data_IF_263915592180
#
_entry.id   IF_263915592180
#
_cell.length_a   1.000
_cell.length_b   1.000
_cell.length_c   1.000
_cell.angle_alpha   90.00
_cell.angle_beta   90.00
_cell.angle_gamma   90.00
#
_symmetry.space_group_name_H-M   'P 1'
#
loop_
_entity.id
_entity.type
_entity.pdbx_description
1 polymer ?
#
# COMPACT_ATOMS: atom_id res chain seq x y z
N UNK A 1 6.22 -45.05 -1.50
CA UNK A 1 5.52 -44.32 -2.43
C UNK A 1 4.15 -44.16 -1.77
N UNK A 2 3.28 -43.32 -1.21
CA UNK A 2 2.22 -42.99 -1.18
C UNK A 2 2.24 -40.78 -0.94
N UNK A 3 1.50 -40.71 -2.64
CA UNK A 3 0.63 -39.40 -2.66
C UNK A 3 0.02 -39.23 -1.72
N UNK A 4 0.01 -38.06 -0.62
CA UNK A 4 -1.03 -37.72 -0.29
C UNK A 4 -1.38 -36.30 -0.52
N UNK A 5 -2.80 -36.60 -1.51
CA UNK A 5 -4.05 -35.69 -2.07
C UNK A 5 -4.27 -34.69 -1.30
N UNK A 6 -4.15 -33.65 -1.35
CA UNK A 6 -4.76 -32.69 -0.95
C UNK A 6 -6.40 -32.28 -1.79
N UNK A 7 -7.41 -31.81 -0.73
CA UNK A 7 -8.62 -31.48 -1.34
C UNK A 7 -8.71 -30.16 -2.43
N UNK A 8 -9.20 -29.93 -3.39
CA UNK A 8 -9.33 -28.89 -3.95
C UNK A 8 -9.76 -27.46 -3.12
N UNK A 9 -9.09 -26.68 -2.46
CA UNK A 9 -9.59 -25.52 -2.37
C UNK A 9 -9.99 -24.54 -3.41
N UNK A 10 -11.87 -24.93 -3.40
CA UNK A 10 -12.35 -23.45 -4.05
C UNK A 10 -13.65 -23.28 -3.78
N UNK A 11 -13.53 -22.79 -2.10
CA UNK A 11 -14.87 -22.19 -2.18
C UNK A 11 -15.60 -20.92 -2.34
N UNK A 12 -16.67 -21.40 -3.14
CA UNK A 12 -17.62 -20.76 -3.79
C UNK A 12 -17.83 -19.21 -3.96
N UNK A 13 -17.26 -18.41 -4.51
CA UNK A 13 -17.41 -16.78 -4.35
C UNK A 13 -18.79 -16.82 -4.57
N UNK A 14 -19.76 -15.86 -3.71
CA UNK A 14 -20.90 -15.40 -4.01
C UNK A 14 -20.52 -14.34 -4.92
N UNK A 15 -21.76 -13.85 -5.94
CA UNK A 15 -21.57 -12.42 -6.45
C UNK A 15 -21.28 -11.14 -5.61
N UNK A 16 -20.33 -10.31 -6.22
CA UNK A 16 -19.54 -9.08 -5.20
C UNK A 16 -20.98 -8.33 -5.50
N UNK A 17 -21.39 -7.95 -4.06
CA UNK A 17 -21.84 -6.68 -3.92
C UNK A 17 -21.26 -5.37 -4.55
N UNK A 18 -22.13 -4.34 -5.30
CA UNK A 18 -21.83 -2.96 -5.61
C UNK A 18 -20.53 -2.57 -4.42
N UNK A 19 -19.15 -2.43 -5.23
CA UNK A 19 -17.65 -2.45 -4.09
C UNK A 19 -17.92 -0.57 -4.03
N UNK A 20 -18.48 -0.20 -2.83
CA UNK A 20 -19.11 0.91 -2.74
C UNK A 20 -17.50 1.66 -1.81
N UNK A 21 -16.64 0.83 -1.25
CA UNK A 21 -15.46 1.37 -0.39
C UNK A 21 -14.68 1.08 -1.26
N UNK A 22 -13.31 1.35 -1.33
CA UNK A 22 -12.12 0.76 -2.10
C UNK A 22 -11.52 -0.67 -0.94
N UNK A 23 -11.10 -1.55 -1.42
CA UNK A 23 -10.09 -2.29 -0.68
C UNK A 23 -8.82 -1.99 -0.36
N UNK A 24 -7.79 -2.75 0.60
CA UNK A 24 -6.20 -2.97 0.24
C UNK A 24 -6.08 -2.98 -1.23
N UNK A 25 -6.51 -4.03 -1.72
CA UNK A 25 -6.01 -4.58 -3.29
C UNK A 25 -5.91 -3.38 -4.42
N UNK A 26 -7.42 -2.31 -3.98
CA UNK A 26 -7.80 -1.52 -4.73
C UNK A 26 -6.85 -0.42 -4.79
N UNK A 27 -6.32 -0.18 -3.26
CA UNK A 27 -5.06 0.83 -3.68
C UNK A 27 -3.73 0.32 -3.90
N UNK A 28 -3.60 -1.15 -3.79
CA UNK A 28 -2.30 -1.60 -4.24
C UNK A 28 -2.30 -1.54 -6.17
N UNK A 29 -3.59 -1.68 -6.73
CA UNK A 29 -3.48 -1.67 -8.17
C UNK A 29 -3.59 -0.31 -8.58
N UNK A 30 -4.52 1.07 -8.02
CA UNK A 30 -4.27 2.74 -8.09
C UNK A 30 -2.72 3.01 -7.79
N UNK A 31 -2.21 2.48 -6.58
CA UNK A 31 -0.43 3.15 -6.84
C UNK A 31 0.48 2.87 -8.04
N UNK A 32 0.05 1.00 -8.13
CA UNK A 32 1.26 0.38 -9.06
C UNK A 32 0.43 1.24 -10.37
N UNK A 33 -0.45 1.53 -10.79
CA UNK A 33 -1.02 2.41 -12.20
C UNK A 33 -0.44 3.14 -12.19
N UNK A 34 -0.68 4.40 -11.13
CA UNK A 34 0.23 6.00 -10.28
C UNK A 34 1.64 5.67 -10.58
N UNK A 35 2.66 4.95 -10.07
CA UNK A 35 3.70 5.37 -9.85
C UNK A 35 4.69 4.31 -11.27
N UNK A 36 3.93 3.27 -11.50
CA UNK A 36 3.72 2.98 -13.10
C UNK A 36 3.47 3.79 -14.51
N UNK A 37 3.05 5.14 -14.06
CA UNK A 37 2.95 6.13 -15.22
C UNK A 37 1.73 5.99 -15.89
N UNK A 38 0.67 4.86 -15.40
CA UNK A 38 -0.43 4.74 -16.53
C UNK A 38 -1.63 5.89 -16.12
N UNK A 39 -1.90 6.69 -15.08
CA UNK A 39 -2.72 7.78 -14.40
C UNK A 39 -2.40 8.78 -14.97
N UNK A 40 -1.07 9.45 -15.25
CA UNK A 40 -0.46 10.64 -15.26
C UNK A 40 0.93 10.68 -16.16
N UNK A 41 0.68 11.86 -17.26
CA UNK A 41 2.01 12.15 -18.15
C UNK A 41 2.92 11.84 -17.11
N UNK A 42 4.41 12.00 -17.90
CA UNK A 42 6.03 11.53 -17.38
C UNK A 42 5.88 12.72 -16.26
N UNK A 43 5.90 14.34 -17.10
CA UNK A 43 5.59 15.29 -16.14
C UNK A 43 4.95 15.93 -15.37
N UNK A 44 3.69 14.83 -15.07
CA UNK A 44 2.90 15.53 -13.82
C UNK A 44 2.98 14.23 -13.08
N UNK A 45 3.67 12.74 -13.30
CA UNK A 45 4.20 12.47 -12.03
C UNK A 45 5.50 12.58 -11.71
N UNK A 46 6.02 13.12 -12.46
CA UNK A 46 7.43 13.64 -11.75
C UNK A 46 7.10 15.02 -10.83
N UNK A 47 6.23 15.83 -10.99
CA UNK A 47 5.74 16.96 -9.93
C UNK A 47 4.78 15.99 -8.56
N UNK A 48 4.20 15.28 -8.93
CA UNK A 48 3.68 14.56 -8.15
C UNK A 48 4.45 13.27 -6.70
N UNK A 49 5.50 12.76 -7.95
CA UNK A 49 6.44 11.89 -6.84
C UNK A 49 7.90 12.74 -6.30
N UNK A 50 7.51 14.43 -6.32
CA UNK A 50 9.13 15.07 -6.40
C UNK A 50 8.65 16.12 -4.77
N UNK A 51 8.73 15.79 -3.95
CA UNK A 51 9.30 16.98 -2.45
C UNK A 51 10.07 18.04 -2.61
N UNK A 52 9.30 18.99 -3.01
CA UNK A 52 9.78 20.40 -3.50
C UNK A 52 10.44 21.48 -2.24
N UNK A 53 9.69 20.75 -1.06
CA UNK A 53 9.73 21.62 0.15
C UNK A 53 10.75 21.13 1.24
N UNK A 54 10.59 20.04 1.15
CA UNK A 54 12.31 19.22 1.88
C UNK A 54 11.61 18.28 3.08
N UNK A 55 9.95 18.52 3.53
CA UNK A 55 9.31 18.18 4.53
C UNK A 55 8.94 16.56 3.78
N UNK A 56 9.01 15.98 3.33
CA UNK A 56 8.79 14.50 3.10
C UNK A 56 7.22 14.55 3.00
N UNK A 57 7.10 15.39 2.09
CA UNK A 57 5.28 15.22 1.50
C UNK A 57 5.65 16.19 -0.65
N UNK A 58 4.88 15.30 -1.14
CA UNK A 58 4.91 15.73 -2.29
C UNK A 58 3.18 16.51 -2.44
N UNK A 59 3.22 16.25 -3.62
CA UNK A 59 1.25 16.60 -3.82
C UNK A 59 0.89 15.39 -3.70
N UNK A 60 0.36 14.83 -2.94
CA UNK A 60 -0.56 13.82 -1.92
C UNK A 60 0.19 12.87 -1.87
N UNK A 61 1.48 12.54 -1.44
CA UNK A 61 2.26 11.88 -1.36
C UNK A 61 3.14 11.80 0.13
N UNK A 62 2.68 11.00 0.92
CA UNK A 62 4.30 10.83 1.99
C UNK A 62 5.18 10.53 1.69
N UNK A 63 6.20 11.04 1.99
CA UNK A 63 7.59 10.20 1.79
C UNK A 63 8.72 9.54 3.14
N UNK A 64 8.43 8.77 3.16
CA UNK A 64 8.73 7.94 4.60
C UNK A 64 10.66 7.03 3.76
N UNK A 65 11.24 7.31 5.04
CA UNK A 65 12.30 6.59 5.15
C UNK A 65 13.31 5.36 5.60
N UNK A 66 12.93 4.46 5.05
CA UNK A 66 13.08 2.97 5.47
C UNK A 66 14.65 2.76 5.11
N UNK A 67 15.52 1.72 5.87
CA UNK A 67 16.73 1.32 5.75
C UNK A 67 17.15 1.04 4.31
N UNK A 68 16.07 0.57 3.72
CA UNK A 68 16.54 0.08 2.00
C UNK A 68 16.44 1.63 1.35
N UNK A 69 15.98 2.45 1.38
CA UNK A 69 15.69 3.60 0.45
C UNK A 69 14.44 4.49 1.00
N UNK A 70 13.91 5.45 0.18
CA UNK A 70 12.60 6.18 0.11
C UNK A 70 11.41 5.27 -0.02
N UNK A 71 10.09 5.44 0.84
CA UNK A 71 9.04 4.86 0.11
C UNK A 71 7.64 6.03 -0.06
N UNK A 72 7.27 5.61 -0.81
CA UNK A 72 6.14 6.44 -1.18
C UNK A 72 4.79 6.50 -0.90
N UNK A 73 3.46 7.14 -0.59
CA UNK A 73 2.77 6.38 -0.43
C UNK A 73 1.83 7.64 0.88
N UNK A 74 0.74 7.26 1.53
CA UNK A 74 -0.35 7.65 2.43
C UNK A 74 -0.85 6.97 3.55
N UNK A 75 -0.71 7.63 4.69
CA UNK A 75 -1.86 7.46 5.64
C UNK A 75 -2.98 7.97 5.13
N UNK A 76 -4.11 7.18 6.26
CA UNK A 76 -5.78 7.03 5.68
C UNK A 76 -6.09 7.11 7.32
N UNK A 77 -7.10 8.11 8.09
CA UNK A 77 -7.40 7.81 9.31
C UNK A 77 -9.08 8.32 9.51
N UNK A 78 -9.97 7.89 9.71
CA UNK A 78 -11.54 8.48 9.79
C UNK A 78 -11.87 7.51 11.42
N UNK A 79 -12.45 8.17 12.42
CA UNK A 79 -12.90 7.60 13.64
C UNK A 79 -13.19 5.71 13.19
N UNK A 80 -12.62 5.15 14.00
CA UNK A 80 -12.60 4.14 14.21
C UNK A 80 -11.63 3.04 13.01
N UNK A 81 -11.03 3.66 12.15
CA UNK A 81 -10.34 3.23 11.24
C UNK A 81 -9.10 3.55 11.08
N UNK A 82 -7.92 2.77 10.19
CA UNK A 82 -6.43 3.83 10.06
C UNK A 82 -7.02 2.95 9.08
N UNK A 83 -5.97 3.68 7.97
CA UNK A 83 -5.40 2.65 6.43
C UNK A 83 -3.90 3.26 6.16
N UNK A 84 -2.90 2.48 5.98
CA UNK A 84 -1.82 2.98 5.17
C UNK A 84 -1.72 2.01 3.94
N UNK A 85 -0.84 2.63 3.52
CA UNK A 85 -0.44 2.40 1.79
C UNK A 85 0.77 3.19 1.48
N UNK A 86 1.89 2.10 1.46
CA UNK A 86 3.04 2.55 1.10
C UNK A 86 3.70 1.68 0.52
N UNK A 87 4.79 2.43 -1.00
CA UNK A 87 5.17 1.60 -2.18
C UNK A 87 6.73 2.16 -2.40
N UNK A 88 7.38 1.10 -2.46
CA UNK A 88 8.64 1.14 -3.26
C UNK A 88 8.61 2.19 -4.18
N UNK A 89 9.54 3.41 -4.97
CA UNK A 89 9.13 4.05 -5.80
C UNK A 89 9.47 3.40 -7.43
N UNK A 90 9.50 2.65 -7.42
CA UNK A 90 9.90 1.55 -8.72
C UNK A 90 7.82 1.31 -8.81
N UNK A 91 7.11 0.87 -7.80
CA UNK A 91 5.66 0.49 -7.74
C UNK A 91 5.77 -0.78 -7.46
N UNK A 92 7.01 -1.38 -7.51
CA UNK A 92 7.10 -3.28 -7.57
C UNK A 92 6.85 -3.74 -6.20
N UNK A 93 7.07 -3.30 -4.80
CA UNK A 93 6.67 -3.56 -3.60
C UNK A 93 6.17 -2.85 -3.00
N UNK A 94 5.12 -3.69 -2.35
CA UNK A 94 3.44 -2.34 -1.94
C UNK A 94 3.42 -3.24 -0.60
N UNK A 95 3.03 -1.87 0.27
CA UNK A 95 1.97 -2.62 1.29
C UNK A 95 0.84 -1.51 1.87
N UNK A 96 -0.17 -2.45 1.57
CA UNK A 96 -1.47 -1.37 2.50
C UNK A 96 -2.09 -2.49 3.44
N UNK A 97 -2.48 -1.76 4.39
CA UNK A 97 -3.37 -2.19 5.89
C UNK A 97 -4.13 -1.69 6.30
N UNK A 98 -5.27 -2.13 6.31
CA UNK A 98 -6.38 -1.26 7.05
C UNK A 98 -6.76 -2.10 8.50
N UNK A 99 -6.87 -1.32 9.71
CA UNK A 99 -7.23 -2.40 10.80
C UNK A 99 -8.25 -1.37 11.56
N UNK A 100 -8.96 -1.39 12.22
CA UNK A 100 -10.13 -0.77 13.39
C UNK A 100 -9.30 -0.39 14.02
N UNK A 101 -9.25 1.38 14.29
CA UNK A 101 -8.48 1.79 15.54
C UNK A 101 -9.32 2.08 16.86
N UNK A 102 -8.84 1.17 17.91
CA UNK A 102 -9.62 1.35 19.04
C UNK A 102 -8.74 1.55 20.28
N UNK A 103 -7.75 2.76 19.80
CA UNK A 103 -7.03 3.24 20.96
C UNK A 103 -5.61 2.25 20.75
N UNK A 104 -5.37 1.64 20.55
CA UNK A 104 -4.23 0.99 20.12
C UNK A 104 -2.75 1.38 19.40
N UNK A 105 -1.61 1.72 20.24
CA UNK A 105 -0.44 2.08 19.24
C UNK A 105 0.01 1.17 18.07
N UNK A 106 -0.42 1.71 16.98
CA UNK A 106 0.00 0.11 15.95
C UNK A 106 1.26 0.62 15.34
N UNK A 107 1.65 1.51 15.47
CA UNK A 107 3.08 2.27 14.95
C UNK A 107 4.04 1.69 14.50
N UNK A 108 4.60 0.79 15.95
CA UNK A 108 5.61 0.13 15.67
C UNK A 108 5.56 -1.38 14.68
N UNK A 109 4.36 -2.07 15.01
CA UNK A 109 4.00 -3.00 14.21
C UNK A 109 3.85 -2.34 12.64
N UNK A 110 3.14 -1.44 12.44
CA UNK A 110 3.10 -0.53 11.13
C UNK A 110 4.77 -0.73 10.34
N UNK A 111 5.55 -0.04 11.44
CA UNK A 111 7.34 0.19 10.58
C UNK A 111 7.59 -1.22 10.15
N UNK A 112 7.60 -1.72 11.16
CA UNK A 112 8.06 -3.51 11.46
C UNK A 112 7.79 -4.22 9.71
N UNK A 113 6.38 -4.33 9.37
CA UNK A 113 5.59 -4.31 8.16
C UNK A 113 6.17 -3.91 7.55
N UNK A 114 6.01 -2.30 7.07
CA UNK A 114 6.96 -1.22 5.87
C UNK A 114 7.94 -1.68 5.98
N UNK A 115 9.27 -1.81 6.55
CA UNK A 115 10.15 -2.67 6.48
C UNK A 115 10.71 -3.59 5.84
N UNK A 116 9.86 -4.85 6.31
CA UNK A 116 9.93 -6.25 6.14
C UNK A 116 9.03 -6.39 4.35
N UNK A 117 8.18 -5.80 4.47
CA UNK A 117 7.66 -5.79 2.98
C UNK A 117 8.21 -4.94 1.73
N UNK A 118 8.50 -3.55 2.16
CA UNK A 118 9.33 -3.05 1.41
C UNK A 118 11.12 -2.83 0.89
N UNK A 119 11.54 -3.41 2.10
CA UNK A 119 12.56 -3.65 1.95
C UNK A 119 13.33 -5.12 1.22
N UNK A 120 14.25 -5.09 0.71
CA UNK A 120 14.85 -6.65 -0.30
C UNK A 120 15.27 -6.78 0.69
N UNK A 121 15.36 -8.84 1.00
CA UNK A 121 15.91 -9.64 2.07
C UNK A 121 17.34 -9.82 1.69
#
# INVERSE_FOLDING_TARGET
>A
MSRSTAPPSTCPSPALPARSSPTTADLDHFFRALLGGGLLRPAELREMTTDTSGDGWALGLEMATLPCGTIVGHGGGTPGYRTISFHALDGIRQVTVDWTDWGTDASPATLALMTAALCPS
#
